data_IF_093730332755
#
_entry.id   IF_093730332755
#
_cell.length_a   1.000
_cell.length_b   1.000
_cell.length_c   1.000
_cell.angle_alpha   90.00
_cell.angle_beta   90.00
_cell.angle_gamma   90.00
#
_symmetry.space_group_name_H-M   'P 1'
#
loop_
_entity.id
_entity.type
_entity.pdbx_description
1 polymer ?
#
# COMPACT_ATOMS: atom_id res chain seq x y z
N UNK A 1 -31.56 5.26 -21.25
CA UNK A 1 -31.92 7.10 -21.02
C UNK A 1 -31.60 7.44 -20.11
N UNK A 2 -31.57 9.00 -20.01
CA UNK A 2 -30.34 9.13 -19.16
C UNK A 2 -28.60 9.02 -19.60
N UNK A 3 -28.46 9.59 -20.24
CA UNK A 3 -26.98 10.23 -20.64
C UNK A 3 -26.62 11.86 -19.92
N UNK A 4 -26.71 11.66 -18.74
CA UNK A 4 -25.48 13.01 -18.23
C UNK A 4 -24.24 13.75 -19.20
N UNK A 5 -24.76 14.66 -19.85
CA UNK A 5 -23.55 15.25 -20.81
C UNK A 5 -22.74 16.11 -19.27
N UNK A 6 -21.82 15.79 -18.92
CA UNK A 6 -20.93 16.83 -18.02
C UNK A 6 -20.85 17.78 -19.17
N UNK A 7 -21.45 18.66 -19.57
CA UNK A 7 -20.58 20.31 -19.77
C UNK A 7 -20.11 20.79 -18.82
N UNK A 8 -18.63 20.80 -18.68
CA UNK A 8 -17.90 21.36 -17.58
C UNK A 8 -17.78 22.96 -17.87
N UNK A 9 -18.94 23.49 -16.95
CA UNK A 9 -19.24 24.84 -17.46
C UNK A 9 -18.04 25.33 -16.69
N UNK A 10 -17.25 26.33 -17.18
CA UNK A 10 -16.43 27.11 -17.04
C UNK A 10 -16.42 28.40 -16.12
N UNK A 11 -17.80 28.83 -16.85
CA UNK A 11 -18.37 30.02 -16.40
C UNK A 11 -18.86 29.86 -14.99
N UNK A 12 -19.01 28.52 -14.52
CA UNK A 12 -20.07 28.12 -12.67
C UNK A 12 -18.82 28.39 -11.85
N UNK A 13 -17.49 28.37 -12.34
CA UNK A 13 -16.91 28.62 -11.22
C UNK A 13 -16.21 29.99 -10.58
N UNK A 14 -16.78 31.13 -11.34
CA UNK A 14 -16.77 32.15 -11.25
C UNK A 14 -17.93 33.59 -10.70
N UNK A 15 -18.78 32.35 -9.84
CA UNK A 15 -20.26 32.83 -9.55
C UNK A 15 -19.55 34.27 -8.16
N UNK A 16 -19.53 35.45 -8.63
CA UNK A 16 -19.89 36.22 -7.97
C UNK A 16 -19.60 38.08 -7.71
N UNK A 17 -21.00 38.78 -8.52
CA UNK A 17 -20.86 39.99 -8.74
C UNK A 17 -20.72 40.73 -10.22
N UNK A 18 -21.37 40.65 -10.79
CA UNK A 18 -21.25 41.51 -11.97
C UNK A 18 -20.02 40.66 -13.09
N UNK A 19 -21.02 40.07 -13.69
CA UNK A 19 -20.64 39.18 -15.34
C UNK A 19 -20.03 40.17 -16.35
N UNK A 20 -18.45 40.51 -16.00
CA UNK A 20 -17.97 41.53 -16.82
C UNK A 20 -16.57 40.23 -17.59
N UNK A 21 -16.74 39.54 -17.79
CA UNK A 21 -16.08 38.67 -18.50
C UNK A 21 -14.54 38.26 -17.72
N UNK A 22 -14.23 39.26 -16.63
CA UNK A 22 -12.78 39.20 -16.78
C UNK A 22 -12.75 39.25 -15.11
N UNK A 23 -11.61 38.40 -14.86
CA UNK A 23 -11.13 38.15 -13.01
C UNK A 23 -9.46 38.67 -13.07
N UNK A 24 -9.26 38.64 -11.57
CA UNK A 24 -7.80 38.29 -11.45
C UNK A 24 -7.29 37.44 -11.72
N UNK A 25 -5.55 37.68 -11.82
CA UNK A 25 -4.91 36.34 -11.88
C UNK A 25 -5.15 35.08 -10.79
N UNK A 26 -5.18 35.54 -9.40
CA UNK A 26 -5.76 34.89 -8.44
C UNK A 26 -6.97 34.03 -8.65
N UNK A 27 -7.57 34.51 -9.01
CA UNK A 27 -9.06 34.13 -8.96
C UNK A 27 -9.17 33.17 -10.16
N UNK A 28 -8.93 33.42 -10.98
CA UNK A 28 -8.56 32.86 -12.48
C UNK A 28 -7.84 31.31 -12.05
N UNK A 29 -6.81 31.50 -11.22
CA UNK A 29 -5.78 30.64 -11.02
C UNK A 29 -6.78 29.57 -9.80
N UNK A 30 -7.38 30.12 -8.73
CA UNK A 30 -8.26 29.62 -7.84
C UNK A 30 -9.46 28.69 -8.60
N UNK A 31 -10.23 29.33 -9.48
CA UNK A 31 -11.24 28.32 -10.32
C UNK A 31 -10.42 27.31 -11.15
N UNK A 32 -9.23 27.60 -11.70
CA UNK A 32 -8.92 27.00 -12.55
C UNK A 32 -8.12 25.28 -11.94
N UNK A 33 -7.77 25.49 -10.53
CA UNK A 33 -7.56 24.67 -9.90
C UNK A 33 -8.82 23.42 -9.33
N UNK A 34 -9.63 24.29 -9.07
CA UNK A 34 -11.41 23.99 -8.50
C UNK A 34 -11.78 22.95 -9.00
N UNK A 35 -11.41 23.33 -10.50
CA UNK A 35 -11.29 22.23 -12.05
C UNK A 35 -10.68 21.53 -12.18
N UNK A 36 -9.22 21.29 -11.68
CA UNK A 36 -8.24 19.95 -11.57
C UNK A 36 -7.21 20.43 -12.76
N UNK A 37 -7.11 22.06 -13.47
CA UNK A 37 -5.94 22.01 -14.09
C UNK A 37 -5.22 23.15 -12.87
N UNK A 38 -4.05 23.07 -13.14
CA UNK A 38 -2.76 23.70 -12.90
C UNK A 38 -1.81 23.75 -14.20
N UNK A 39 -1.63 25.43 -13.85
CA UNK A 39 -0.78 26.14 -14.57
C UNK A 39 0.51 25.89 -14.06
N UNK A 40 2.05 25.99 -14.54
CA UNK A 40 3.34 26.52 -14.46
C UNK A 40 3.41 27.86 -14.51
N UNK A 41 4.36 29.03 -14.00
CA UNK A 41 4.42 30.04 -13.79
C UNK A 41 4.87 30.15 -15.04
N UNK A 42 4.87 29.74 -16.66
CA UNK A 42 5.50 30.07 -17.81
C UNK A 42 3.80 30.28 -18.43
N UNK A 43 2.85 28.85 -18.24
CA UNK A 43 1.69 29.24 -18.73
C UNK A 43 0.92 29.57 -18.21
N UNK A 44 1.01 30.18 -16.87
CA UNK A 44 -0.04 31.54 -16.67
C UNK A 44 0.91 32.91 -17.33
N UNK A 45 2.00 32.79 -17.45
CA UNK A 45 2.85 34.06 -17.68
C UNK A 45 2.17 34.77 -19.17
N UNK A 46 1.89 33.21 -20.31
CA UNK A 46 1.43 33.35 -21.34
C UNK A 46 -0.25 33.57 -21.58
N UNK A 47 -0.73 32.90 -20.83
CA UNK A 47 -2.13 33.21 -20.32
C UNK A 47 -2.48 34.47 -20.29
N UNK A 48 -1.60 35.35 -19.24
CA UNK A 48 -2.14 36.83 -19.03
C UNK A 48 -1.60 37.60 -20.10
N UNK A 49 -0.52 37.34 -20.93
CA UNK A 49 0.06 37.95 -21.90
C UNK A 49 -1.19 37.93 -23.29
N UNK A 50 -1.80 36.86 -23.50
CA UNK A 50 -2.70 36.74 -24.23
C UNK A 50 -4.32 37.05 -23.70
N UNK A 51 -4.64 36.97 -22.93
CA UNK A 51 -6.17 37.40 -22.30
C UNK A 51 -6.44 38.01 -21.21
N UNK A 52 -5.12 38.64 -20.74
CA UNK A 52 -5.44 39.94 -19.85
C UNK A 52 -5.56 41.85 -20.30
N UNK A 53 -6.69 42.13 -19.80
CA UNK A 53 -6.98 43.51 -20.26
C UNK A 53 -6.42 44.85 -20.05
N UNK A 54 -6.18 45.27 -20.36
CA UNK A 54 -5.19 46.70 -20.51
C UNK A 54 -4.90 47.51 -18.80
N UNK A 55 -6.20 47.03 -17.38
CA UNK A 55 -5.84 46.76 -16.49
C UNK A 55 -5.47 45.39 -15.55
N UNK A 56 -5.03 44.47 -16.34
CA UNK A 56 -4.36 43.34 -15.85
C UNK A 56 -5.45 42.38 -15.42
N UNK A 57 -6.48 42.26 -15.68
CA UNK A 57 -7.68 41.22 -15.75
C UNK A 57 -8.00 40.40 -16.31
N UNK A 58 -8.04 39.15 -16.31
CA UNK A 58 -7.88 37.98 -17.67
C UNK A 58 -9.40 38.07 -17.63
N UNK A 59 -9.41 38.51 -19.22
CA UNK A 59 -10.79 37.97 -20.14
C UNK A 59 -10.56 36.31 -20.42
N UNK A 60 -11.61 35.81 -19.48
CA UNK A 60 -12.21 34.29 -19.26
C UNK A 60 -13.06 34.23 -20.38
N UNK A 61 -14.48 35.38 -20.57
CA UNK A 61 -14.59 34.78 -21.66
C UNK A 61 -14.02 34.52 -23.25
N UNK A 62 -13.15 35.37 -23.50
CA UNK A 62 -12.21 35.45 -24.71
C UNK A 62 -11.33 33.92 -25.03
N UNK A 63 -10.88 33.72 -23.83
CA UNK A 63 -10.10 32.21 -23.38
C UNK A 63 -11.17 30.58 -23.76
N UNK A 64 -12.73 30.78 -22.93
CA UNK A 64 -13.60 30.25 -23.57
C UNK A 64 -13.63 30.23 -24.48
N UNK A 65 -14.24 31.04 -25.43
CA UNK A 65 -14.48 31.52 -26.96
C UNK A 65 -13.26 30.71 -27.86
N UNK A 66 -11.92 31.05 -27.82
CA UNK A 66 -11.17 30.75 -28.07
C UNK A 66 -10.82 28.71 -27.98
N UNK A 67 -11.14 28.45 -27.14
CA UNK A 67 -11.43 27.03 -26.38
C UNK A 67 -12.35 26.30 -27.22
N UNK A 68 -13.63 26.83 -27.56
CA UNK A 68 -14.77 26.17 -28.34
C UNK A 68 -14.67 25.76 -29.96
N UNK A 69 -12.87 26.70 -30.35
CA UNK A 69 -13.12 26.51 -31.76
C UNK A 69 -12.02 25.63 -32.09
N UNK A 70 -11.36 25.03 -31.33
CA UNK A 70 -10.58 23.89 -31.29
C UNK A 70 -11.13 22.31 -30.76
N UNK A 71 -12.07 22.32 -30.42
CA UNK A 71 -12.74 21.08 -29.42
C UNK A 71 -13.31 19.94 -30.43
N UNK A 72 -12.25 19.39 -31.42
CA UNK A 72 -12.61 18.13 -31.67
C UNK A 72 -13.02 16.90 -30.48
N UNK A 73 -13.88 17.33 -29.65
CA UNK A 73 -14.09 16.08 -28.54
C UNK A 73 -13.80 14.55 -28.78
N UNK A 74 -14.20 14.14 -30.30
CA UNK A 74 -13.94 12.68 -29.98
C UNK A 74 -13.11 11.97 -29.67
N UNK A 75 -12.18 12.36 -29.71
CA UNK A 75 -10.47 11.93 -28.87
C UNK A 75 -10.88 11.78 -27.62
N UNK A 76 -11.17 12.80 -26.35
CA UNK A 76 -11.44 12.92 -25.28
C UNK A 76 -12.40 11.79 -25.15
N UNK A 77 -13.58 11.50 -25.71
CA UNK A 77 -14.64 10.21 -25.79
C UNK A 77 -14.24 8.91 -25.74
N UNK A 78 -13.27 8.78 -26.55
CA UNK A 78 -12.51 7.49 -26.80
C UNK A 78 -11.42 7.19 -25.97
N UNK A 79 -10.95 8.20 -25.04
CA UNK A 79 -9.78 8.25 -24.40
C UNK A 79 -10.69 8.09 -22.97
N UNK A 80 -11.47 8.46 -22.40
CA UNK A 80 -12.38 8.20 -21.03
C UNK A 80 -13.29 6.99 -21.53
N UNK A 81 -13.25 6.45 -22.32
CA UNK A 81 -13.78 4.65 -22.63
C UNK A 81 -12.68 3.86 -22.44
N UNK A 82 -11.51 4.28 -22.96
CA UNK A 82 -10.49 3.74 -22.76
C UNK A 82 -10.04 3.28 -21.21
N UNK A 83 -10.34 4.61 -20.73
CA UNK A 83 -9.56 4.47 -19.48
C UNK A 83 -10.73 3.82 -17.95
N UNK A 84 -11.99 4.31 -18.65
CA UNK A 84 -13.40 2.60 -18.04
C UNK A 84 -13.06 1.48 -18.37
N UNK A 85 -12.68 1.10 -19.19
CA UNK A 85 -12.33 0.01 -19.98
C UNK A 85 -10.99 -0.69 -18.97
N UNK A 86 -10.08 0.27 -18.59
CA UNK A 86 -8.87 0.01 -18.55
C UNK A 86 -9.63 -0.43 -16.57
N UNK A 87 -10.20 0.90 -15.94
CA UNK A 87 -10.57 0.04 -14.85
C UNK A 87 -11.29 -0.75 -14.34
N UNK A 88 -12.07 -1.14 -15.29
CA UNK A 88 -13.08 -2.32 -15.33
C UNK A 88 -12.36 -3.61 -15.18
N UNK A 89 -11.33 -3.44 -15.99
CA UNK A 89 -10.28 -4.77 -16.71
C UNK A 89 -9.36 -5.26 -15.21
N UNK A 90 -8.79 -3.62 -14.86
CA UNK A 90 -8.28 -4.07 -13.14
C UNK A 90 -9.00 -4.35 -12.27
N UNK A 91 -10.07 -3.87 -11.94
CA UNK A 91 -10.92 -4.48 -10.77
C UNK A 91 -11.71 -5.61 -11.41
N UNK A 92 -11.84 -6.48 -12.84
CA UNK A 92 -11.99 -7.83 -12.98
C UNK A 92 -10.50 -8.54 -12.53
N UNK A 93 -9.53 -8.18 -12.40
CA UNK A 93 -8.60 -8.76 -12.14
C UNK A 93 -8.19 -8.37 -10.89
N UNK A 94 -8.16 -7.93 -9.93
CA UNK A 94 -8.35 -7.60 -8.43
C UNK A 94 -9.29 -8.83 -8.02
N UNK A 95 -10.63 -8.84 -8.60
CA UNK A 95 -11.69 -9.78 -8.01
C UNK A 95 -11.05 -11.33 -7.94
N UNK A 96 -10.46 -11.39 -9.30
CA UNK A 96 -9.75 -12.81 -9.71
C UNK A 96 -8.89 -13.68 -8.66
N UNK A 97 -8.14 -11.99 -8.19
CA UNK A 97 -6.45 -12.92 -7.33
C UNK A 97 -7.40 -13.20 -6.26
N UNK A 98 -8.72 -12.04 -5.40
CA UNK A 98 -8.89 -12.25 -4.41
C UNK A 98 -9.28 -13.84 -4.89
N UNK A 99 -10.10 -13.91 -5.77
CA UNK A 99 -10.95 -15.36 -5.40
C UNK A 99 -10.00 -16.45 -5.55
N UNK A 100 -8.99 -16.34 -6.30
CA UNK A 100 -7.88 -17.48 -6.10
C UNK A 100 -7.25 -17.69 -4.77
N UNK A 101 -7.18 -16.36 -3.99
CA UNK A 101 -6.35 -15.93 -2.56
C UNK A 101 -7.60 -16.89 -1.48
N UNK A 102 -8.49 -16.80 -1.72
CA UNK A 102 -10.00 -17.55 -1.12
C UNK A 102 -10.29 -18.93 -1.48
N UNK A 103 -9.60 -19.29 -2.46
CA UNK A 103 -9.82 -21.04 -2.88
C UNK A 103 -8.37 -21.58 -2.56
N UNK A 104 -7.58 -20.69 -2.11
CA UNK A 104 -6.01 -21.25 -1.54
C UNK A 104 -6.24 -21.75 -0.24
N UNK A 105 -6.35 -22.71 -0.22
CA UNK A 105 -6.51 -23.55 1.91
C UNK A 105 -4.95 -22.94 2.01
N UNK A 106 -4.16 -22.75 1.86
CA UNK A 106 -2.85 -22.31 2.66
C UNK A 106 -3.03 -21.69 2.95
N UNK A 107 -3.26 -20.19 1.87
CA UNK A 107 -3.22 -18.80 2.10
C UNK A 107 -4.81 -18.81 3.28
N UNK A 108 -5.75 -19.24 3.31
CA UNK A 108 -7.22 -19.07 4.63
C UNK A 108 -6.60 -20.29 5.70
N UNK A 109 -5.75 -20.89 5.44
CA UNK A 109 -5.45 -21.21 7.09
C UNK A 109 -4.35 -20.49 7.35
N UNK A 110 -3.59 -19.69 6.59
CA UNK A 110 -2.61 -18.77 7.33
C UNK A 110 -3.50 -17.53 7.56
N UNK A 111 -4.10 -16.83 7.14
CA UNK A 111 -5.31 -15.84 7.59
C UNK A 111 -5.62 -16.29 8.56
N UNK A 112 -6.46 -17.39 8.68
CA UNK A 112 -7.10 -18.02 9.95
C UNK A 112 -6.49 -17.93 11.36
N UNK A 113 -4.60 -18.30 11.25
CA UNK A 113 -3.91 -18.93 12.08
C UNK A 113 -3.31 -17.34 12.41
N UNK A 114 -3.20 -16.15 11.78
CA UNK A 114 -2.89 -14.98 11.92
C UNK A 114 -3.89 -14.59 13.23
N UNK A 115 -5.50 -14.72 12.96
CA UNK A 115 -6.57 -13.41 13.34
C UNK A 115 -6.04 -14.40 14.72
N UNK A 116 -6.25 -15.61 14.98
CA UNK A 116 -6.06 -16.30 16.34
C UNK A 116 -5.20 -16.07 16.82
N UNK A 117 -4.12 -16.10 16.47
CA UNK A 117 -2.69 -14.92 17.55
C UNK A 117 -3.08 -13.87 17.70
N UNK A 118 -3.92 -12.77 17.10
CA UNK A 118 -4.24 -11.56 17.03
C UNK A 118 -5.30 -11.28 18.14
N UNK A 119 -6.44 -12.49 17.97
CA UNK A 119 -7.24 -12.19 19.11
C UNK A 119 -7.12 -13.15 20.62
N UNK A 120 -6.04 -13.90 20.55
CA UNK A 120 -5.35 -14.77 21.53
C UNK A 120 -6.78 -15.93 21.89
N UNK A 121 -6.80 -16.26 21.23
CA UNK A 121 -7.82 -17.61 21.32
C UNK A 121 -7.07 -18.81 20.11
N UNK A 122 -8.00 -20.16 20.68
CA UNK A 122 -7.98 -21.23 20.13
C UNK A 122 -8.58 -21.76 19.36
N UNK A 123 -8.93 -22.30 18.53
CA UNK A 123 -10.00 -23.27 17.63
C UNK A 123 -10.09 -24.60 18.83
N UNK A 124 -8.97 -25.22 18.96
CA UNK A 124 -9.32 -26.50 19.71
C UNK A 124 -10.26 -26.22 21.49
N UNK A 125 -10.24 -24.97 21.74
CA UNK A 125 -11.08 -24.51 23.16
C UNK A 125 -12.27 -24.31 22.61
N UNK A 126 -12.37 -23.28 21.71
CA UNK A 126 -13.64 -22.88 21.04
C UNK A 126 -14.55 -24.45 20.93
N UNK A 127 -13.93 -25.28 19.95
CA UNK A 127 -14.46 -26.35 18.74
C UNK A 127 -14.68 -27.22 20.63
N UNK A 128 -13.64 -27.56 20.81
CA UNK A 128 -13.82 -28.28 21.98
C UNK A 128 -14.64 -28.46 23.07
N UNK A 129 -15.42 -27.51 23.28
CA UNK A 129 -16.46 -26.80 24.18
C UNK A 129 -17.84 -27.52 23.38
N UNK A 130 -17.67 -27.69 22.45
CA UNK A 130 -18.80 -28.34 21.33
C UNK A 130 -19.28 -29.51 21.32
N UNK A 131 -18.21 -30.36 21.38
CA UNK A 131 -17.67 -31.71 20.96
C UNK A 131 -17.55 -32.00 22.48
N UNK A 132 -18.28 -32.42 23.67
CA UNK A 132 -18.12 -32.77 25.05
C UNK A 132 -18.20 -34.47 24.71
N UNK A 133 -18.18 -35.23 24.02
CA UNK A 133 -18.00 -36.63 24.00
C UNK A 133 -16.47 -36.46 23.08
N UNK A 134 -15.98 -35.90 22.56
CA UNK A 134 -14.14 -36.05 22.51
C UNK A 134 -14.71 -36.77 20.96
N UNK A 135 -15.45 -36.58 20.04
CA UNK A 135 -15.54 -37.54 19.20
C UNK A 135 -14.67 -37.01 17.77
N UNK A 136 -14.53 -35.78 17.49
CA UNK A 136 -13.52 -34.72 16.94
C UNK A 136 -13.81 -34.50 15.91
N UNK A 137 -15.37 -34.79 15.95
CA UNK A 137 -16.53 -34.18 14.95
C UNK A 137 -17.69 -33.62 15.14
N UNK A 138 -17.82 -31.94 14.59
CA UNK A 138 -19.09 -31.10 14.49
C UNK A 138 -19.91 -30.63 13.63
N UNK A 139 -20.76 -29.84 13.71
CA UNK A 139 -21.41 -29.78 12.37
C UNK A 139 -21.03 -28.23 11.82
N UNK A 140 -21.15 -28.01 10.44
CA UNK A 140 -20.61 -26.85 9.59
C UNK A 140 -21.23 -26.06 10.30
N UNK A 141 -22.52 -26.09 10.78
CA UNK A 141 -23.13 -24.46 11.58
C UNK A 141 -21.98 -24.13 12.59
N UNK A 142 -21.88 -25.46 13.59
CA UNK A 142 -21.46 -24.95 15.00
C UNK A 142 -19.74 -24.79 14.86
N UNK A 143 -19.15 -25.44 13.54
CA UNK A 143 -18.09 -24.70 13.17
C UNK A 143 -17.62 -23.06 12.99
N UNK A 144 -18.88 -22.64 11.92
CA UNK A 144 -19.11 -21.96 11.82
C UNK A 144 -19.27 -20.48 12.91
N UNK A 145 -19.86 -20.66 13.72
CA UNK A 145 -20.50 -19.88 15.23
C UNK A 145 -19.17 -20.05 15.82
N UNK A 146 -18.33 -20.98 16.20
CA UNK A 146 -16.89 -21.20 16.51
C UNK A 146 -15.82 -20.20 15.77
N UNK A 147 -15.86 -20.12 14.61
CA UNK A 147 -15.56 -19.03 13.74
C UNK A 147 -15.66 -17.69 14.13
N UNK A 148 -16.96 -17.29 13.84
CA UNK A 148 -18.07 -16.49 14.81
C UNK A 148 -17.33 -15.52 15.92
N UNK A 149 -17.09 -16.42 16.89
CA UNK A 149 -16.94 -16.06 18.38
C UNK A 149 -15.46 -15.90 18.36
N UNK A 150 -14.69 -16.59 16.95
CA UNK A 150 -13.13 -16.16 17.59
C UNK A 150 -12.86 -15.02 16.86
N UNK A 151 -14.07 -14.29 16.16
CA UNK A 151 -13.65 -12.94 15.13
C UNK A 151 -12.61 -13.34 13.85
N UNK A 152 -13.30 -14.31 13.53
CA UNK A 152 -12.61 -15.04 12.12
C UNK A 152 -13.57 -13.99 11.51
N UNK A 153 -12.75 -12.84 10.54
CA UNK A 153 -13.81 -12.23 9.38
C UNK A 153 -13.44 -13.19 8.07
N UNK A 154 -14.06 -14.10 7.90
CA UNK A 154 -14.11 -15.01 6.79
C UNK A 154 -14.72 -14.88 5.79
N UNK A 155 -14.78 -14.70 4.74
CA UNK A 155 -15.26 -14.65 3.56
C UNK A 155 -16.41 -16.19 3.42
N UNK A 156 -17.28 -15.68 2.79
CA UNK A 156 -18.16 -17.30 2.20
C UNK A 156 -17.62 -18.04 1.67
N UNK A 157 -16.41 -17.68 0.76
CA UNK A 157 -15.92 -18.12 -0.12
C UNK A 157 -14.74 -19.23 0.57
N UNK A 158 -13.98 -18.60 1.28
CA UNK A 158 -12.62 -19.16 2.75
C UNK A 158 -13.50 -20.35 3.60
N UNK A 159 -14.73 -19.99 4.15
CA UNK A 159 -15.67 -20.77 4.44
C UNK A 159 -16.02 -22.05 3.65
N UNK A 160 -16.27 -21.56 2.70
CA UNK A 160 -16.71 -22.88 1.54
C UNK A 160 -14.94 -24.12 1.00
N UNK A 161 -13.82 -23.12 1.21
CA UNK A 161 -12.49 -24.00 0.73
C UNK A 161 -12.10 -25.00 2.20
N UNK A 162 -12.61 -24.17 3.50
CA UNK A 162 -11.80 -24.59 4.44
C UNK A 162 -12.95 -26.38 4.39
N UNK A 163 -14.57 -25.92 4.52
CA UNK A 163 -15.42 -26.90 4.36
C UNK A 163 -15.28 -28.13 3.47
N UNK A 164 -14.50 -27.89 2.42
CA UNK A 164 -14.23 -28.39 1.45
C UNK A 164 -13.23 -29.76 1.67
N UNK A 165 -11.90 -29.26 2.27
CA UNK A 165 -10.88 -29.75 2.65
C UNK A 165 -10.76 -30.22 4.20
N UNK A 166 -11.60 -30.52 5.19
CA UNK A 166 -11.46 -30.79 6.52
C UNK A 166 -13.05 -31.15 6.90
N UNK A 167 -14.02 -31.37 5.45
CA UNK A 167 -14.85 -32.30 5.87
C UNK A 167 -14.72 -33.59 6.05
N UNK A 168 -15.98 -34.67 6.69
CA UNK A 168 -15.83 -35.92 6.97
C UNK A 168 -15.69 -36.88 5.78
N UNK A 169 -15.13 -38.10 5.61
CA UNK A 169 -14.96 -38.71 3.91
C UNK A 169 -16.94 -39.42 4.66
N UNK A 170 -16.66 -39.87 5.83
CA UNK A 170 -18.00 -40.47 6.00
C UNK A 170 -19.44 -39.69 6.27
N UNK A 171 -19.16 -38.50 6.51
CA UNK A 171 -20.57 -37.43 6.30
C UNK A 171 -19.89 -36.02 6.16
N UNK A 172 -20.22 -35.29 5.07
CA UNK A 172 -19.77 -33.92 4.56
C UNK A 172 -20.46 -32.82 5.26
N UNK A 173 -21.64 -33.45 6.31
CA UNK A 173 -22.57 -32.25 7.38
C UNK A 173 -21.57 -31.97 8.39
N UNK A 174 -20.47 -32.81 8.72
CA UNK A 174 -19.64 -32.87 9.71
C UNK A 174 -17.83 -32.57 8.94
N UNK A 175 -17.50 -31.96 10.14
CA UNK A 175 -15.70 -31.37 10.05
C UNK A 175 -15.11 -32.09 10.69
N UNK A 176 -13.83 -32.74 10.55
CA UNK A 176 -13.13 -33.29 11.30
C UNK A 176 -12.44 -32.16 11.57
N UNK A 177 -12.44 -31.60 12.69
CA UNK A 177 -11.70 -30.34 13.37
C UNK A 177 -10.68 -30.13 14.33
N UNK A 178 -10.05 -31.89 14.62
CA UNK A 178 -8.87 -31.98 14.77
C UNK A 178 -8.08 -31.77 13.57
N UNK A 179 -8.21 -32.23 12.42
CA UNK A 179 -7.33 -31.70 11.60
C UNK A 179 -7.00 -30.49 11.31
N UNK A 180 -8.33 -29.94 11.14
CA UNK A 180 -7.53 -28.47 10.74
C UNK A 180 -7.66 -27.51 12.29
N UNK A 181 -7.38 -28.03 13.58
CA UNK A 181 -7.09 -26.74 14.21
C UNK A 181 -5.50 -27.83 14.75
N UNK A 182 -4.78 -28.74 14.45
CA UNK A 182 -4.01 -29.04 14.02
C UNK A 182 -2.94 -28.28 12.95
N UNK A 183 -3.72 -27.55 11.85
CA UNK A 183 -3.02 -26.49 11.05
C UNK A 183 -2.88 -24.94 11.77
N UNK A 184 -4.40 -25.13 12.20
CA UNK A 184 -4.68 -23.35 12.66
C UNK A 184 -3.84 -22.99 14.22
N UNK A 185 -4.09 -23.56 14.68
CA UNK A 185 -3.55 -23.56 16.44
C UNK A 185 -2.07 -23.28 16.46
N UNK A 186 -1.79 -22.48 17.33
CA UNK A 186 0.17 -22.16 17.62
C UNK A 186 0.59 -22.96 18.12
N UNK A 187 0.20 -24.41 18.54
CA UNK A 187 1.12 -25.05 19.79
C UNK A 187 1.10 -26.78 18.72
N UNK A 188 -0.02 -26.78 17.40
CA UNK A 188 0.91 -28.06 16.86
C UNK A 188 2.16 -28.49 16.18
N UNK A 189 2.85 -28.10 17.27
CA UNK A 189 4.40 -28.96 17.18
C UNK A 189 4.03 -30.88 17.48
N UNK A 190 4.20 -31.25 15.92
CA UNK A 190 4.07 -32.72 16.25
C UNK A 190 4.06 -33.33 16.86
N UNK A 191 2.76 -33.64 17.40
CA UNK A 191 2.64 -35.01 18.42
C UNK A 191 3.85 -36.11 18.71
N UNK A 192 4.53 -36.44 17.51
CA UNK A 192 5.28 -37.58 17.53
C UNK A 192 7.13 -37.43 18.13
N UNK A 193 7.26 -36.24 18.89
CA UNK A 193 8.26 -35.22 19.68
C UNK A 193 7.72 -36.23 21.38
N UNK A 194 7.20 -37.29 21.58
CA UNK A 194 7.43 -37.12 22.90
C UNK A 194 8.63 -38.30 23.29
N UNK A 195 9.14 -37.04 23.88
CA UNK A 195 10.35 -37.36 25.46
C UNK A 195 11.88 -36.80 25.05
N UNK A 196 11.55 -36.09 26.12
CA UNK A 196 13.03 -35.84 26.79
C UNK A 196 12.42 -34.66 27.58
N UNK A 197 13.47 -34.53 29.01
CA UNK A 197 12.87 -33.34 29.85
C UNK A 197 13.26 -32.24 29.62
N UNK A 198 12.23 -31.14 28.90
CA UNK A 198 13.14 -29.47 28.62
C UNK A 198 13.95 -28.92 29.63
N UNK A 199 13.79 -29.17 30.83
CA UNK A 199 14.70 -28.51 31.25
C UNK A 199 15.96 -28.23 31.50
N UNK A 200 16.88 -29.15 31.23
CA UNK A 200 18.13 -29.92 30.79
C UNK A 200 18.57 -28.71 29.54
N UNK A 201 18.26 -28.97 28.46
CA UNK A 201 18.24 -28.38 27.06
C UNK A 201 18.40 -26.53 27.27
N UNK A 202 17.21 -26.28 28.20
CA UNK A 202 16.79 -24.99 28.20
C UNK A 202 18.09 -24.33 28.81
N UNK A 203 18.51 -24.74 29.24
CA UNK A 203 20.05 -24.41 29.91
C UNK A 203 21.29 -24.19 28.87
N UNK A 204 21.25 -25.10 28.35
CA UNK A 204 22.04 -25.12 27.28
C UNK A 204 22.00 -24.05 26.16
N UNK A 205 20.78 -24.03 25.53
CA UNK A 205 20.54 -22.64 24.34
C UNK A 205 20.65 -21.68 24.77
N UNK A 206 21.50 -21.48 26.15
CA UNK A 206 22.18 -19.40 26.00
C UNK A 206 23.07 -19.43 25.24
N UNK A 207 22.53 -19.22 23.74
CA UNK A 207 23.96 -18.70 22.83
C UNK A 207 22.43 -16.97 22.46
N UNK A 208 23.20 -16.07 22.90
CA UNK A 208 22.96 -14.81 22.60
C UNK A 208 22.51 -14.61 21.21
N UNK A 209 21.09 -15.06 20.80
CA UNK A 209 20.74 -14.44 19.08
C UNK A 209 21.58 -13.66 18.97
N UNK A 210 22.32 -13.33 17.63
CA UNK A 210 22.65 -12.07 17.19
C UNK A 210 21.68 -10.94 17.43
N UNK A 211 21.72 -9.73 17.61
CA UNK A 211 20.33 -8.81 18.12
C UNK A 211 20.01 -8.79 16.48
N UNK A 212 18.59 -9.07 15.99
CA UNK A 212 17.95 -9.11 14.40
C UNK A 212 18.00 -7.02 14.62
N UNK A 213 19.40 -7.09 13.27
CA UNK A 213 19.81 -5.93 12.75
C UNK A 213 18.70 -4.92 12.40
N UNK A 214 17.25 -4.75 12.91
CA UNK A 214 16.24 -4.04 12.44
C UNK A 214 15.35 -4.05 13.71
N UNK A 215 15.32 -2.43 14.48
CA UNK A 215 14.11 -2.74 14.78
C UNK A 215 12.81 -3.04 14.38
N UNK A 216 11.96 -3.79 14.74
CA UNK A 216 11.04 -3.79 13.76
C UNK A 216 9.97 -2.42 13.65
N UNK A 217 10.37 -1.59 12.48
CA UNK A 217 8.95 -0.78 11.78
C UNK A 217 8.35 -0.64 11.79
N UNK A 218 6.90 -0.21 12.82
CA UNK A 218 5.68 0.18 12.82
C UNK A 218 5.02 -0.13 11.38
N UNK A 219 3.67 -0.81 11.51
CA UNK A 219 2.72 -0.56 10.03
C UNK A 219 2.89 0.82 9.68
N UNK A 220 2.63 1.79 10.11
CA UNK A 220 2.39 3.25 9.84
C UNK A 220 3.87 3.72 8.67
N UNK A 221 5.16 3.50 9.52
CA UNK A 221 6.64 3.57 9.30
C UNK A 221 6.69 2.82 8.03
N UNK A 222 6.28 1.55 7.93
CA UNK A 222 6.43 0.95 6.60
C UNK A 222 5.65 1.14 5.06
N UNK A 223 4.60 2.29 5.68
CA UNK A 223 3.66 2.42 4.37
C UNK A 223 4.50 3.68 4.17
N UNK A 224 5.10 4.53 5.05
CA UNK A 224 5.64 5.68 4.59
C UNK A 224 6.90 5.42 4.02
N UNK A 225 8.04 4.51 4.38
CA UNK A 225 8.73 3.81 3.38
C UNK A 225 8.57 3.46 2.24
N UNK A 226 7.18 2.27 2.18
CA UNK A 226 7.18 1.94 0.83
C UNK A 226 6.59 3.41 -0.01
N UNK A 227 6.04 4.37 0.43
CA UNK A 227 5.59 5.41 -0.22
C UNK A 227 6.58 6.51 -0.78
N UNK A 228 7.83 6.79 -0.05
CA UNK A 228 9.03 7.05 0.04
C UNK A 228 9.97 6.87 -1.58
N UNK A 229 9.96 5.35 -1.33
CA UNK A 229 10.46 4.30 -2.04
C UNK A 229 10.25 4.50 -3.76
N UNK A 230 9.02 4.70 -3.98
CA UNK A 230 8.22 4.61 -4.92
C UNK A 230 8.58 6.36 -5.88
N UNK A 231 8.73 7.28 -5.06
CA UNK A 231 9.13 8.18 -5.35
C UNK A 231 10.27 8.59 -5.83
N UNK A 232 11.51 8.00 -5.36
CA UNK A 232 12.85 8.08 -5.09
C UNK A 232 13.59 7.36 -6.25
N UNK A 233 13.06 6.13 -6.17
CA UNK A 233 13.16 5.06 -7.26
C UNK A 233 12.97 5.53 -8.96
N UNK A 234 12.62 6.51 -8.68
CA UNK A 234 12.53 7.00 -10.11
C UNK A 234 13.64 8.57 -10.74
N UNK A 235 14.30 8.76 -9.67
CA UNK A 235 15.10 9.25 -9.52
C UNK A 235 16.62 9.31 -9.13
N UNK A 236 15.98 8.31 -8.42
CA UNK A 236 17.92 7.94 -7.40
C UNK A 236 17.88 6.66 -7.99
N UNK A 237 19.37 5.87 -8.97
CA UNK A 237 19.83 4.26 -8.85
C UNK A 237 20.80 4.31 -8.33
N UNK A 238 21.54 2.50 -8.14
CA UNK A 238 22.42 2.34 -7.81
C UNK A 238 24.15 3.76 -8.63
N UNK A 239 23.37 3.91 -9.85
CA UNK A 239 24.66 4.95 -9.96
C UNK A 239 25.29 6.08 -9.23
N UNK A 240 24.50 6.51 -8.04
CA UNK A 240 24.60 7.49 -7.35
C UNK A 240 25.44 7.21 -6.08
N UNK A 241 25.74 5.51 -6.29
CA UNK A 241 26.84 5.33 -5.19
C UNK A 241 28.27 6.35 -4.87
N UNK A 242 28.62 6.51 -5.64
CA UNK A 242 29.38 7.67 -5.33
C UNK A 242 29.27 8.56 -4.68
N UNK A 243 28.13 9.54 -5.09
CA UNK A 243 27.89 10.65 -4.00
C UNK A 243 27.64 10.56 -2.56
N UNK A 244 27.40 9.66 -2.25
CA UNK A 244 27.08 8.71 -0.90
C UNK A 244 28.49 8.19 -0.52
N UNK A 245 29.00 7.64 -0.82
CA UNK A 245 30.24 7.43 -0.65
C UNK A 245 31.77 8.42 -0.45
N UNK A 246 31.43 9.62 -1.12
CA UNK A 246 31.73 11.10 -0.92
C UNK A 246 31.78 11.76 0.39
N UNK A 247 30.49 11.38 1.16
CA UNK A 247 30.23 12.21 2.07
C UNK A 247 30.55 10.94 3.30
N UNK A 248 30.99 9.67 3.04
CA UNK A 248 31.21 8.66 3.46
C UNK A 248 32.70 8.79 3.87
N UNK A 249 33.59 9.31 4.86
CA UNK A 249 34.59 9.53 5.14
C UNK A 249 35.49 8.36 5.33
N UNK A 250 34.17 7.59 6.53
CA UNK A 250 35.24 6.59 6.91
C UNK A 250 34.79 4.61 6.00
N UNK A 251 34.13 5.35 4.97
CA UNK A 251 33.56 4.25 4.05
C UNK A 251 33.78 3.38 4.88
N UNK A 252 32.11 3.41 6.03
CA UNK A 252 31.33 2.41 6.30
C UNK A 252 30.27 1.76 6.01
N UNK A 253 29.71 2.49 4.35
CA UNK A 253 28.57 2.23 4.40
C UNK A 253 27.21 3.02 5.04
N UNK A 254 27.55 3.49 5.85
CA UNK A 254 26.95 5.14 6.50
C UNK A 254 26.71 6.46 6.38
N UNK A 255 25.61 6.95 6.43
CA UNK A 255 25.56 8.47 6.41
C UNK A 255 24.73 9.09 7.59
N UNK A 256 25.23 9.86 8.39
CA UNK A 256 24.08 10.62 9.26
C UNK A 256 22.58 11.21 8.48
N UNK A 257 21.90 11.70 9.59
CA UNK A 257 20.61 12.30 8.85
C UNK A 257 21.02 13.64 8.18
N UNK A 258 21.80 14.49 8.49
CA UNK A 258 22.18 15.47 7.81
C UNK A 258 22.55 15.29 6.43
N UNK A 259 23.74 14.53 6.25
CA UNK A 259 24.50 14.25 5.34
C UNK A 259 23.32 13.69 4.42
N UNK A 260 22.37 12.48 4.64
CA UNK A 260 21.53 12.30 3.63
C UNK A 260 20.55 12.98 3.55
N UNK A 261 20.00 14.04 4.19
CA UNK A 261 19.41 15.38 3.61
C UNK A 261 19.98 16.00 3.06
N UNK A 262 21.59 16.39 2.80
CA UNK A 262 22.21 16.99 1.94
C UNK A 262 22.26 16.47 0.49
N UNK A 263 22.39 14.95 0.60
CA UNK A 263 22.14 14.20 -0.88
C UNK A 263 20.94 14.40 -1.36
N UNK A 264 19.79 14.17 -0.58
CA UNK A 264 18.08 13.89 -1.18
C UNK A 264 18.23 15.63 -2.17
N UNK A 265 19.19 16.73 -1.26
CA UNK A 265 18.73 18.00 -1.74
C UNK A 265 19.79 18.35 -3.04
N UNK A 266 20.81 17.87 -3.24
CA UNK A 266 21.93 18.06 -4.52
C UNK A 266 21.40 16.78 -5.10
N UNK A 267 20.87 15.88 -4.98
CA UNK A 267 19.95 15.24 -6.01
C UNK A 267 18.43 15.99 -6.79
N UNK A 268 18.16 17.34 -5.70
CA UNK A 268 16.97 17.52 -6.80
C UNK A 268 15.64 16.90 -5.97
N UNK A 269 15.87 16.18 -4.92
CA UNK A 269 14.80 15.50 -5.05
C UNK A 269 14.36 15.45 -3.11
N UNK A 270 14.95 16.16 -2.64
CA UNK A 270 14.32 16.60 -0.87
C UNK A 270 12.70 16.96 -1.41
N UNK A 271 12.53 17.77 -2.11
CA UNK A 271 11.03 18.67 -2.00
C UNK A 271 9.88 17.66 -2.65
N UNK A 272 10.34 15.99 -2.77
CA UNK A 272 9.61 15.39 -3.38
C UNK A 272 8.95 14.01 -2.28
N UNK A 273 9.54 14.63 -0.85
CA UNK A 273 9.51 13.53 0.16
C UNK A 273 8.89 14.25 1.46
N UNK A 274 8.64 14.06 2.21
CA UNK A 274 7.95 14.54 3.56
C UNK A 274 9.43 14.00 4.22
N UNK A 275 9.62 15.30 6.05
CA UNK A 275 10.02 15.21 6.66
C UNK A 275 9.79 13.36 7.32
N UNK A 276 8.71 13.38 7.78
CA UNK A 276 8.31 11.86 8.12
C UNK A 276 8.40 10.73 7.63
N UNK A 277 8.26 10.94 6.27
CA UNK A 277 8.92 10.13 5.37
C UNK A 277 10.60 9.69 5.30
N UNK A 278 10.98 10.84 5.44
CA UNK A 278 12.16 10.78 5.98
C UNK A 278 13.01 10.16 6.86
N UNK A 279 12.23 10.62 8.05
CA UNK A 279 12.46 9.79 9.46
C UNK A 279 11.93 8.22 9.45
N UNK A 280 11.17 8.17 8.78
CA UNK A 280 10.98 6.18 8.81
C UNK A 280 12.05 5.74 7.87
N UNK A 281 12.45 6.22 6.81
CA UNK A 281 13.46 5.68 5.86
C UNK A 281 14.46 5.85 6.88
N UNK A 282 14.72 6.58 7.11
CA UNK A 282 16.17 6.61 8.75
C UNK A 282 16.16 5.90 9.49
N UNK A 283 14.96 4.88 9.88
CA UNK A 283 15.01 4.49 11.07
C UNK A 283 14.82 2.56 10.14
N UNK A 284 14.26 3.07 9.63
CA UNK A 284 14.02 1.53 8.40
C UNK A 284 15.01 0.69 7.86
N UNK A 285 16.17 1.93 7.58
CA UNK A 285 17.64 1.54 6.99
C UNK A 285 18.81 2.01 7.70
N UNK A 286 17.92 2.20 9.24
CA UNK A 286 18.97 3.11 10.02
C UNK A 286 19.78 1.55 10.75
N UNK A 287 20.90 2.07 11.51
CA UNK A 287 21.35 1.26 12.43
C UNK A 287 21.68 2.48 13.59
N UNK A 288 21.74 1.78 14.89
CA UNK A 288 22.27 2.62 15.79
C UNK A 288 23.66 1.94 16.51
N UNK A 289 24.48 3.51 16.17
CA UNK A 289 26.02 3.57 16.27
C UNK A 289 26.08 4.56 17.63
N UNK A 290 26.24 3.89 18.72
CA UNK A 290 26.79 4.98 19.86
C UNK A 290 25.74 6.06 20.18
N UNK A 291 24.84 5.72 20.21
CA UNK A 291 23.61 6.81 20.40
C UNK A 291 23.31 7.96 19.11
N UNK A 292 23.80 7.79 18.18
CA UNK A 292 23.23 8.33 16.68
C UNK A 292 22.98 7.56 15.79
N UNK A 293 21.86 7.90 15.12
CA UNK A 293 20.77 6.84 14.14
C UNK A 293 21.64 7.18 12.53
N UNK A 294 22.46 6.30 11.75
CA UNK A 294 22.89 6.34 11.17
C UNK A 294 22.60 5.54 9.64
N UNK A 295 22.12 5.93 8.40
CA UNK A 295 21.76 5.48 7.44
C UNK A 295 22.60 4.69 6.61
N UNK A 296 21.93 3.17 6.50
CA UNK A 296 22.80 2.49 5.72
C UNK A 296 22.33 2.95 4.15
N UNK A 297 23.10 3.13 3.71
CA UNK A 297 22.63 4.28 2.34
C UNK A 297 23.00 2.52 1.32
N UNK A 298 24.12 2.01 1.39
CA UNK A 298 24.41 0.86 0.73
C UNK A 298 23.01 -0.06 0.77
N UNK A 299 22.53 -0.24 1.67
CA UNK A 299 21.05 -1.57 1.76
C UNK A 299 20.03 -0.03 1.12
N UNK A 300 19.76 0.65 1.67
CA UNK A 300 19.03 1.89 1.07
C UNK A 300 19.34 1.82 -0.48
N UNK A 301 19.73 2.08 -1.37
CA UNK A 301 20.35 2.67 -2.11
C UNK A 301 19.63 0.58 -3.49
N UNK A 302 20.10 -0.11 -2.86
CA UNK A 302 20.09 -1.94 -3.05
C UNK A 302 18.50 -2.40 -3.35
N UNK A 303 17.77 -1.97 -2.15
CA UNK A 303 16.40 -1.62 -2.00
C UNK A 303 15.45 -0.70 -3.27
N UNK A 304 16.29 0.27 -3.54
CA UNK A 304 15.51 1.46 -4.51
C UNK A 304 15.93 0.57 -6.16
N UNK A 305 16.82 0.31 -5.94
CA UNK A 305 17.22 -0.69 -7.76
C UNK A 305 16.15 -1.90 -7.56
N UNK A 306 16.11 -2.53 -6.50
CA UNK A 306 14.85 -3.70 -6.82
C UNK A 306 13.35 -3.17 -6.87
N UNK A 307 13.28 -2.13 -6.23
CA UNK A 307 11.74 -0.98 -6.24
C UNK A 307 11.39 -1.07 -7.85
N UNK A 308 12.99 -0.42 -8.35
CA UNK A 308 12.79 0.64 -9.72
C UNK A 308 12.88 -0.69 -10.91
N UNK A 309 13.64 -2.14 -10.34
CA UNK A 309 13.51 -3.23 -11.39
C UNK A 309 11.62 -4.00 -11.62
N UNK A 310 11.22 -3.79 -10.33
CA UNK A 310 10.33 -4.36 -9.99
C UNK A 310 8.72 -3.15 -10.96
N UNK A 311 8.82 -2.47 -10.74
CA UNK A 311 8.08 -1.35 -11.57
C UNK A 311 8.57 -1.48 -12.89
N UNK A 312 9.88 -1.51 -13.59
CA UNK A 312 9.96 -1.59 -14.82
C UNK A 312 9.02 -3.20 -14.96
N UNK A 313 9.50 -3.89 -14.95
CA UNK A 313 8.96 -5.48 -14.91
C UNK A 313 7.37 -5.29 -15.21
N UNK A 314 6.53 -4.67 -14.04
CA UNK A 314 4.80 -4.56 -13.91
C UNK A 314 4.84 -3.59 -15.21
N UNK A 315 5.14 -2.66 -15.42
CA UNK A 315 4.86 -1.79 -17.11
C UNK A 315 4.84 -2.36 -18.32
N UNK A 316 5.87 -3.87 -18.18
CA UNK A 316 5.86 -4.42 -19.46
C UNK A 316 5.37 -5.39 -19.70
N UNK A 317 4.51 -5.81 -18.72
CA UNK A 317 2.78 -6.73 -18.72
C UNK A 317 1.68 -6.15 -18.89
#
# INVERSE_FOLDING_TARGET
MCTAHHEIDVGSGFVGRERRGTVTEKIFEIAMNIMGFFFSQKEMAMIRGKYADSGGLINYEKLVGDMEVHSDLSHMDELSKKEAQRQKAEDDEKDKEQFRRETNIVEVCAKIKKLLICNKKKMSDLIGQRDPEGRGLVTWETFRACCDEAGLDLTDQELKTVHHVFKSEENPVLIEYPLFTRVVDEHSVMTCLVRLPLKQEMQQRREPKPPLQHDFVNFEDRICISQAMKILCKHITLGHIDMFKALDTQGRGYVNRSQFLQLLHKLGVLHLVTMRQIDSLTRGFGHSENHDYVLDYTAWLKAIDIVFCTEKAAMKL
#
